data_IF_077603177779
#
_entry.id   IF_077603177779
#
_cell.length_a   1.000
_cell.length_b   1.000
_cell.length_c   1.000
_cell.angle_alpha   90.00
_cell.angle_beta   90.00
_cell.angle_gamma   90.00
#
_symmetry.space_group_name_H-M   'P 1'
#
loop_
_entity.id
_entity.type
_entity.pdbx_description
1 polymer ?
#
# COMPACT_ATOMS: atom_id res chain seq x y z
N UNK A 1 -25.43 -19.68 -6.41
CA UNK A 1 -24.40 -20.06 -7.22
C UNK A 1 -23.02 -19.34 -6.65
N UNK A 2 -22.92 -18.31 -5.90
CA UNK A 2 -21.79 -17.77 -5.18
C UNK A 2 -21.30 -19.04 -3.83
N UNK A 3 -22.76 -19.56 -3.31
CA UNK A 3 -22.04 -20.94 -2.39
C UNK A 3 -21.22 -21.98 -3.14
N UNK A 4 -21.17 -22.42 -3.73
CA UNK A 4 -20.65 -23.53 -4.93
C UNK A 4 -19.34 -23.21 -4.92
N UNK A 5 -18.63 -21.95 -4.96
CA UNK A 5 -17.34 -21.73 -5.25
C UNK A 5 -16.29 -21.67 -4.58
N UNK A 6 -16.79 -20.86 -2.90
CA UNK A 6 -16.14 -20.41 -2.20
C UNK A 6 -15.28 -21.87 -1.23
N UNK A 7 -15.73 -22.56 -1.72
CA UNK A 7 -14.58 -23.82 -1.20
C UNK A 7 -13.71 -23.43 -2.27
N UNK A 8 -12.82 -23.17 -3.27
CA UNK A 8 -12.08 -22.68 -4.04
C UNK A 8 -10.83 -21.39 -3.32
N UNK A 9 -11.79 -20.18 -1.94
CA UNK A 9 -10.77 -19.19 -1.67
C UNK A 9 -10.09 -19.85 0.15
N UNK A 10 -8.99 -19.42 -0.23
CA UNK A 10 -8.56 -19.59 0.94
C UNK A 10 -8.83 -19.17 2.12
N UNK A 11 -9.39 -20.13 3.55
CA UNK A 11 -9.66 -19.69 4.49
C UNK A 11 -9.49 -18.64 5.18
N UNK A 12 -8.00 -18.49 5.36
CA UNK A 12 -7.66 -16.90 5.72
C UNK A 12 -8.38 -15.84 5.34
N UNK A 13 -8.59 -15.56 4.26
CA UNK A 13 -9.70 -14.79 3.48
C UNK A 13 -10.96 -14.58 3.44
N UNK A 14 -11.78 -15.44 4.27
CA UNK A 14 -13.04 -15.76 4.44
C UNK A 14 -13.21 -15.20 5.70
N UNK A 15 -14.59 -15.20 6.68
CA UNK A 15 -14.99 -14.54 7.81
C UNK A 15 -14.26 -13.12 7.99
N UNK A 16 -14.00 -11.98 7.21
CA UNK A 16 -13.29 -11.07 7.75
C UNK A 16 -14.17 -10.21 8.47
N UNK A 17 -14.04 -9.49 8.76
CA UNK A 17 -14.33 -8.36 10.39
C UNK A 17 -15.67 -8.04 9.64
N UNK A 18 -15.49 -7.12 8.03
CA UNK A 18 -16.09 -6.41 7.45
C UNK A 18 -17.36 -7.04 6.74
N UNK A 19 -17.33 -8.75 6.39
CA UNK A 19 -17.81 -9.59 5.84
C UNK A 19 -18.37 -10.95 6.76
N UNK A 20 -19.00 -10.86 7.99
CA UNK A 20 -19.05 -11.96 8.43
C UNK A 20 -19.77 -13.08 8.40
N UNK A 21 -19.61 -14.06 7.91
CA UNK A 21 -20.06 -15.53 7.42
C UNK A 21 -20.32 -15.72 5.94
N UNK A 22 -19.73 -14.58 5.31
CA UNK A 22 -19.53 -14.14 3.66
C UNK A 22 -20.38 -14.08 3.19
N UNK A 23 -21.22 -13.25 4.24
CA UNK A 23 -23.26 -12.88 3.75
C UNK A 23 -23.14 -11.84 2.34
N UNK A 24 -22.33 -10.99 2.16
CA UNK A 24 -21.95 -10.16 1.14
C UNK A 24 -21.84 -9.53 0.07
N UNK A 25 -20.00 -10.80 0.10
CA UNK A 25 -19.10 -10.33 -0.62
C UNK A 25 -18.79 -11.35 -0.50
N UNK A 26 -17.61 -11.69 -1.79
CA UNK A 26 -16.60 -12.73 -1.96
C UNK A 26 -15.26 -11.67 -2.18
N UNK A 27 -13.89 -12.30 -1.43
CA UNK A 27 -12.64 -11.64 -2.00
C UNK A 27 -12.19 -11.91 -3.06
N UNK A 28 -11.67 -11.22 -3.99
CA UNK A 28 -11.19 -11.08 -4.99
C UNK A 28 -9.51 -10.85 -4.92
N UNK A 29 -9.14 -9.78 -4.50
CA UNK A 29 -8.00 -9.30 -4.41
C UNK A 29 -7.72 -8.84 -3.12
N UNK A 30 -6.08 -8.95 -2.81
CA UNK A 30 -5.67 -8.83 -1.92
C UNK A 30 -4.08 -7.88 -2.06
N UNK A 31 -3.81 -7.27 -0.39
CA UNK A 31 -2.22 -6.69 -0.96
C UNK A 31 -2.07 -6.24 -0.14
N UNK A 32 -0.71 -5.58 -0.02
CA UNK A 32 -0.44 -4.81 1.16
C UNK A 32 0.30 -3.14 0.28
N UNK A 33 0.19 -2.21 0.92
CA UNK A 33 1.24 -0.95 0.81
C UNK A 33 2.43 -1.46 1.34
N UNK A 34 3.51 -0.98 0.51
CA UNK A 34 4.50 -0.96 1.22
C UNK A 34 5.68 -0.30 0.37
N UNK A 35 7.10 -0.25 0.60
CA UNK A 35 8.27 -0.02 -0.33
C UNK A 35 8.18 -0.71 -1.27
N UNK A 36 8.67 -0.20 -2.52
CA UNK A 36 9.88 -0.29 -3.75
C UNK A 36 11.12 0.14 -3.61
N UNK A 37 11.96 -0.20 -3.29
CA UNK A 37 13.59 0.68 -3.52
C UNK A 37 14.26 -0.31 -4.17
N UNK A 38 15.22 0.62 -4.92
CA UNK A 38 15.87 -0.05 -5.97
C UNK A 38 17.45 -0.10 -5.28
N UNK A 39 17.39 -1.39 -5.02
CA UNK A 39 18.87 -1.84 -4.26
C UNK A 39 19.91 -1.30 -4.81
N UNK A 40 20.11 -0.08 -6.20
CA UNK A 40 21.52 0.25 -6.56
C UNK A 40 21.47 1.48 -6.39
N UNK A 41 20.65 2.38 -5.49
CA UNK A 41 20.11 3.45 -5.57
C UNK A 41 20.21 3.23 -3.69
N UNK A 42 19.82 2.97 -3.44
CA UNK A 42 20.01 2.88 -1.87
C UNK A 42 21.29 2.25 -1.42
N UNK A 43 22.27 2.89 -0.30
CA UNK A 43 23.05 2.02 0.42
C UNK A 43 22.19 0.53 1.96
N UNK A 44 21.46 1.19 1.91
CA UNK A 44 20.48 0.00 3.04
C UNK A 44 19.50 -0.46 2.54
N UNK A 45 18.94 -1.20 2.64
CA UNK A 45 17.18 -1.40 2.73
C UNK A 45 16.36 -1.52 3.44
N UNK A 46 15.28 -0.53 3.16
CA UNK A 46 14.55 0.08 4.16
C UNK A 46 13.44 -0.68 5.42
N UNK A 47 13.33 -0.96 6.03
CA UNK A 47 12.89 -1.74 7.09
C UNK A 47 11.33 -1.33 7.45
N UNK A 48 11.85 0.09 7.66
CA UNK A 48 10.72 0.71 8.62
C UNK A 48 10.06 2.45 8.17
N UNK A 49 8.62 2.37 7.97
CA UNK A 49 8.50 4.04 7.32
C UNK A 49 9.28 4.72 7.81
N UNK A 50 9.83 5.07 8.76
CA UNK A 50 10.74 6.05 9.32
C UNK A 50 12.24 6.70 9.04
N UNK A 51 12.34 5.16 7.92
CA UNK A 51 13.68 5.52 7.03
C UNK A 51 13.57 6.38 5.73
N UNK A 52 12.07 6.56 5.18
CA UNK A 52 11.61 7.35 4.51
C UNK A 52 11.96 8.92 4.70
N UNK A 53 12.07 9.19 5.94
CA UNK A 53 12.81 10.59 6.38
C UNK A 53 14.16 11.04 6.54
N UNK A 54 15.13 9.99 6.16
CA UNK A 54 16.13 9.82 5.75
C UNK A 54 16.66 10.85 4.80
N UNK A 55 17.87 11.78 5.38
CA UNK A 55 18.38 12.59 4.49
C UNK A 55 18.30 12.69 2.75
N UNK A 56 19.46 11.38 2.96
CA UNK A 56 19.99 10.49 1.34
C UNK A 56 18.96 10.31 0.43
N UNK A 57 17.71 10.12 1.00
CA UNK A 57 16.03 9.97 -0.23
C UNK A 57 15.92 11.32 -0.74
N UNK A 58 16.86 12.84 -0.14
CA UNK A 58 16.05 13.90 -0.88
C UNK A 58 16.30 14.18 -2.40
N UNK A 59 14.43 14.02 -2.82
CA UNK A 59 14.04 14.52 -4.22
C UNK A 59 13.81 13.14 -4.84
N UNK A 60 14.17 12.11 -3.89
CA UNK A 60 14.15 10.55 -4.51
C UNK A 60 12.94 9.53 -4.00
N UNK A 61 11.54 10.15 -3.28
CA UNK A 61 10.91 8.81 -3.06
C UNK A 61 9.49 9.59 -3.92
N UNK A 62 9.00 8.46 -4.12
CA UNK A 62 7.40 8.46 -5.20
C UNK A 62 6.45 8.28 -4.16
N UNK A 63 5.69 8.88 -4.08
CA UNK A 63 4.66 8.60 -3.25
C UNK A 63 3.19 8.29 -4.24
N UNK A 64 2.29 6.96 -3.77
CA UNK A 64 1.18 6.49 -4.59
C UNK A 64 -0.05 8.27 -4.36
N UNK A 65 -0.51 8.57 -5.11
CA UNK A 65 -1.70 9.33 -4.73
C UNK A 65 -3.11 9.21 -4.14
N UNK A 66 -2.56 8.82 -2.89
CA UNK A 66 -3.77 8.45 -2.19
C UNK A 66 -3.45 9.28 -0.63
N UNK A 67 -4.34 10.13 -0.10
CA UNK A 67 -4.50 10.43 1.09
C UNK A 67 -4.51 9.97 1.88
N UNK A 68 -5.55 8.62 1.98
CA UNK A 68 -5.37 7.60 2.94
C UNK A 68 -4.00 6.56 3.01
N UNK A 69 -3.59 6.51 2.16
CA UNK A 69 -2.19 5.52 1.87
C UNK A 69 -0.92 6.52 2.37
N UNK A 70 -1.11 7.74 2.29
CA UNK A 70 0.06 8.49 2.78
C UNK A 70 -0.38 9.02 4.30
N UNK A 71 -1.38 9.13 4.66
CA UNK A 71 -1.88 9.00 6.41
C UNK A 71 -1.65 7.74 6.91
N UNK A 72 -1.96 6.90 6.22
CA UNK A 72 -1.39 5.56 7.16
C UNK A 72 -0.23 5.20 7.53
N UNK A 73 0.55 5.61 6.20
CA UNK A 73 2.01 5.46 6.68
C UNK A 73 2.37 6.00 7.51
N UNK A 74 2.45 7.41 7.21
CA UNK A 74 2.29 8.14 8.25
C UNK A 74 2.07 7.87 9.65
N UNK A 75 1.02 7.73 10.05
CA UNK A 75 -0.08 7.15 11.16
C UNK A 75 1.03 6.13 11.64
N UNK A 76 1.52 4.89 10.63
CA UNK A 76 1.75 3.84 11.52
C UNK A 76 3.55 4.07 11.59
N UNK A 77 4.22 5.06 11.31
CA UNK A 77 5.94 5.32 11.60
C UNK A 77 5.61 6.13 12.66
N UNK A 78 4.67 6.38 13.25
CA UNK A 78 4.24 7.24 14.65
C UNK A 78 4.06 5.89 15.84
N UNK A 79 3.85 4.82 15.00
CA UNK A 79 3.00 3.66 16.41
C UNK A 79 1.45 3.95 16.35
N UNK A 80 1.00 4.79 15.48
CA UNK A 80 -0.33 4.86 15.71
C UNK A 80 -1.20 3.85 14.67
N UNK A 81 -2.40 3.28 15.08
CA UNK A 81 -3.43 2.59 14.18
C UNK A 81 -3.68 3.73 12.96
N UNK A 82 -3.20 3.29 11.62
CA UNK A 82 -3.39 3.70 10.03
C UNK A 82 -5.46 3.99 10.27
N UNK A 83 -6.20 3.21 11.01
CA UNK A 83 -7.34 3.73 11.10
C UNK A 83 -7.64 5.02 12.49
N UNK A 84 -6.73 5.24 13.02
CA UNK A 84 -7.40 6.51 14.77
C UNK A 84 -7.99 7.64 13.27
N UNK A 85 -9.01 7.65 14.51
CA UNK A 85 -9.76 8.88 14.13
C UNK A 85 -9.72 10.46 15.41
N UNK A 86 -8.47 9.88 16.11
CA UNK A 86 -7.88 10.72 17.46
C UNK A 86 -7.58 12.35 16.31
N UNK A 87 -7.94 13.34 16.96
CA UNK A 87 -7.53 14.98 15.82
C UNK A 87 -6.02 15.03 16.68
N UNK A 88 -5.76 14.65 17.88
CA UNK A 88 -4.33 14.77 17.92
C UNK A 88 -3.42 14.34 17.02
N UNK A 89 -3.54 12.48 17.05
CA UNK A 89 -3.03 11.71 16.30
C UNK A 89 -2.68 12.00 14.65
N UNK A 90 -4.01 12.68 13.99
CA UNK A 90 -3.95 13.36 12.84
C UNK A 90 -2.91 14.18 12.71
N UNK A 91 -3.18 15.44 13.72
CA UNK A 91 -2.05 16.22 13.47
C UNK A 91 -0.60 16.33 13.67
N UNK A 92 0.05 15.33 14.79
CA UNK A 92 1.22 14.89 14.93
C UNK A 92 1.57 14.14 13.23
N UNK A 93 0.94 13.97 12.49
CA UNK A 93 0.97 12.82 11.52
C UNK A 93 0.84 14.08 10.58
N UNK A 94 0.28 14.91 10.25
CA UNK A 94 0.09 15.81 8.96
C UNK A 94 1.81 16.89 9.44
N UNK A 95 2.46 17.35 10.52
CA UNK A 95 3.19 17.58 10.97
C UNK A 95 4.28 16.51 10.64
N UNK A 96 4.64 15.26 10.80
CA UNK A 96 5.30 14.44 10.53
C UNK A 96 5.60 14.51 8.92
N UNK A 97 4.39 14.67 8.17
CA UNK A 97 4.67 14.46 6.48
C UNK A 97 4.62 15.45 6.02
N UNK A 98 4.90 16.61 6.40
CA UNK A 98 5.43 18.20 6.10
C UNK A 98 6.91 17.81 6.12
N UNK A 99 7.56 17.47 7.05
CA UNK A 99 9.01 17.00 7.19
C UNK A 99 9.24 16.34 6.19
N UNK A 100 8.42 15.63 5.69
CA UNK A 100 9.14 14.33 4.57
C UNK A 100 9.06 15.08 2.88
N UNK A 101 8.71 16.17 2.95
CA UNK A 101 8.43 16.98 2.23
C UNK A 101 9.91 17.46 0.95
N UNK A 102 10.86 17.19 1.74
CA UNK A 102 12.03 17.56 0.94
C UNK A 102 12.53 15.82 0.56
N UNK A 103 11.72 15.09 0.63
CA UNK A 103 12.74 13.53 0.23
C UNK A 103 11.48 13.48 -1.21
N UNK A 104 10.16 14.19 -1.06
CA UNK A 104 9.12 13.90 -1.86
C UNK A 104 9.66 13.95 -3.06
N UNK A 105 9.71 13.22 -4.56
CA UNK A 105 10.29 13.69 -5.80
C UNK A 105 8.71 13.61 -6.50
N UNK A 106 7.79 13.24 -6.62
CA UNK A 106 6.62 13.00 -6.92
C UNK A 106 5.64 12.79 -6.01
N UNK A 107 4.21 12.90 -6.03
CA UNK A 107 3.05 11.92 -5.66
C UNK A 107 2.34 11.69 -7.47
N UNK A 108 2.17 10.96 -6.85
CA UNK A 108 2.07 10.11 -8.70
C UNK A 108 0.70 8.80 -8.60
N UNK A 109 0.03 8.66 -9.94
CA UNK A 109 -0.89 6.95 -9.37
C UNK A 109 0.09 5.53 -10.54
N UNK A 110 -0.30 5.72 -11.34
CA UNK A 110 0.00 4.72 -12.55
C UNK A 110 1.42 5.00 -13.24
N UNK A 111 2.02 6.40 -13.18
CA UNK A 111 2.89 6.87 -13.64
C UNK A 111 4.15 6.13 -12.80
N UNK A 112 4.20 6.13 -11.95
CA UNK A 112 5.20 5.55 -10.64
C UNK A 112 6.12 4.31 -11.40
N UNK A 113 5.36 3.14 -12.27
CA UNK A 113 5.83 2.37 -12.52
C UNK A 113 6.62 2.46 -13.74
N UNK A 114 6.74 3.59 -14.29
CA UNK A 114 7.49 3.75 -15.25
C UNK A 114 8.67 4.22 -14.74
N UNK A 115 8.53 5.17 -13.68
CA UNK A 115 9.83 6.03 -13.15
C UNK A 115 10.55 4.60 -12.44
N UNK A 116 10.53 4.33 -11.44
CA UNK A 116 11.18 3.14 -11.06
C UNK A 116 11.77 2.18 -12.00
N UNK A 117 10.74 1.63 -12.71
CA UNK A 117 11.50 0.74 -13.91
C UNK A 117 13.10 1.06 -14.46
N UNK A 118 12.63 2.59 -14.91
CA UNK A 118 13.72 2.62 -15.40
C UNK A 118 14.78 3.77 -14.58
N UNK A 119 14.98 3.45 -13.43
CA UNK A 119 16.23 4.13 -12.29
C UNK A 119 15.55 5.77 -12.03
N UNK A 120 14.38 6.08 -12.54
CA UNK A 120 14.37 7.37 -12.43
C UNK A 120 14.00 7.62 -10.48
N UNK A 121 13.55 6.85 -9.76
CA UNK A 121 13.34 7.17 -8.79
C UNK A 121 13.78 5.97 -7.52
N UNK A 122 15.13 5.88 -6.72
CA UNK A 122 15.16 4.92 -5.32
C UNK A 122 14.26 4.84 -4.60
N UNK A 123 13.33 5.13 -4.38
CA UNK A 123 12.48 4.82 -3.37
C UNK A 123 10.56 5.14 -4.19
N UNK A 124 9.76 3.98 -4.00
CA UNK A 124 8.67 3.95 -4.25
C UNK A 124 7.38 3.58 -3.29
N UNK A 125 6.46 4.43 -2.42
CA UNK A 125 5.50 3.55 -1.70
C UNK A 125 4.36 3.53 -2.52
N UNK A 126 4.04 2.21 -2.96
CA UNK A 126 2.73 1.79 -3.84
C UNK A 126 2.21 0.31 -3.01
N UNK A 127 1.78 -0.22 -3.98
CA UNK A 127 0.82 -1.55 -3.42
C UNK A 127 1.33 -2.83 -4.15
N UNK A 128 1.60 -3.84 -3.05
CA UNK A 128 2.12 -5.05 -3.48
C UNK A 128 2.10 -5.73 -5.06
N UNK A 129 0.50 -5.33 -5.90
CA UNK A 129 0.54 -5.11 -7.15
C UNK A 129 1.21 -5.05 -8.03
N UNK A 130 1.38 -3.80 -7.58
CA UNK A 130 2.02 -2.51 -8.70
C UNK A 130 3.32 -3.07 -8.82
N UNK A 131 3.62 -3.13 -7.29
CA UNK A 131 5.45 -3.69 -7.00
C UNK A 131 5.48 -4.86 -7.74
N UNK A 132 4.88 -5.83 -7.67
CA UNK A 132 5.33 -6.99 -8.55
C UNK A 132 5.07 -7.16 -10.02
N UNK A 133 4.57 -6.57 -10.22
CA UNK A 133 5.23 -6.10 -12.36
C UNK A 133 6.43 -5.09 -12.61
N UNK A 134 6.78 -4.30 -11.48
CA UNK A 134 7.73 -3.40 -11.69
C UNK A 134 9.02 -4.34 -11.30
N UNK A 135 9.23 -5.54 -10.34
CA UNK A 135 9.97 -6.07 -9.98
C UNK A 135 10.27 -7.25 -11.13
N UNK A 136 9.54 -7.31 -12.02
CA UNK A 136 9.22 -8.60 -13.54
C UNK A 136 9.84 -7.83 -14.56
N UNK A 137 10.27 -6.36 -14.32
CA UNK A 137 10.77 -5.80 -15.29
C UNK A 137 12.18 -5.12 -14.98
N UNK A 138 12.49 -4.57 -13.80
CA UNK A 138 13.55 -4.32 -13.10
C UNK A 138 14.12 -5.48 -12.08
N UNK A 139 15.24 -6.26 -12.04
CA UNK A 139 15.67 -7.32 -10.99
C UNK A 139 16.16 -6.35 -9.86
N UNK A 140 16.63 -5.42 -10.21
CA UNK A 140 17.30 -4.60 -9.03
C UNK A 140 16.51 -3.92 -8.31
N UNK A 141 14.89 -3.69 -8.33
CA UNK A 141 14.07 -3.33 -7.54
C UNK A 141 13.67 -4.60 -6.79
N UNK A 142 12.96 -4.02 -5.41
CA UNK A 142 12.99 -4.78 -4.13
C UNK A 142 11.58 -4.18 -3.50
N UNK A 143 10.91 -5.09 -2.85
CA UNK A 143 9.65 -4.56 -2.44
C UNK A 143 9.54 -5.35 -0.91
N UNK A 144 9.13 -4.15 0.16
CA UNK A 144 9.33 -4.63 1.73
C UNK A 144 7.95 -4.12 2.30
N UNK A 145 7.20 -4.62 2.91
CA UNK A 145 6.07 -4.27 3.86
C UNK A 145 6.82 -3.75 5.34
N UNK A 146 7.00 -2.79 5.74
CA UNK A 146 7.77 -2.12 6.56
C UNK A 146 7.09 -2.91 8.17
N UNK A 147 8.04 -3.11 9.29
CA UNK A 147 8.01 -3.85 10.82
C UNK A 147 7.03 -3.16 11.35
N UNK A 148 6.59 -1.92 11.61
CA UNK A 148 5.71 -1.42 12.66
C UNK A 148 4.11 -1.69 11.64
N UNK A 149 3.85 -2.18 10.47
CA UNK A 149 2.33 -2.61 10.20
C UNK A 149 2.29 -1.96 8.80
N UNK A 150 1.19 -2.29 8.27
CA UNK A 150 0.87 -1.61 6.60
C UNK A 150 -0.55 -2.03 6.19
N UNK A 151 -1.00 -1.33 5.69
CA UNK A 151 -2.52 -1.42 4.70
C UNK A 151 -2.61 -2.50 3.94
N UNK A 152 -3.27 -3.68 5.29
CA UNK A 152 -3.85 -4.91 4.26
C UNK A 152 -5.02 -4.52 3.49
N UNK A 153 -5.62 -4.43 2.70
CA UNK A 153 -6.90 -4.38 1.67
C UNK A 153 -7.08 -5.45 0.75
N UNK A 154 -8.49 -5.55 0.85
CA UNK A 154 -9.58 -6.33 0.40
C UNK A 154 -10.17 -6.03 -0.93
N UNK A 155 -10.13 -6.35 -1.87
CA UNK A 155 -11.13 -6.19 -3.36
C UNK A 155 -12.27 -6.94 -2.78
N UNK A 156 -13.94 -6.52 -3.11
CA UNK A 156 -14.40 -7.86 -2.75
C UNK A 156 -15.27 -7.87 -4.06
N UNK A 157 -15.80 -8.58 -4.77
CA UNK A 157 -17.05 -9.06 -5.39
C UNK A 157 -18.55 -9.16 -4.76
N UNK A 158 -19.37 -8.35 -5.33
CA UNK A 158 -20.66 -8.01 -4.14
C UNK A 158 -21.89 -7.79 -5.80
N UNK A 159 -23.21 -8.80 -5.65
CA UNK A 159 -24.14 -8.43 -6.55
C UNK A 159 -24.95 -7.68 -5.78
N UNK A 160 -25.11 -6.91 -6.79
CA UNK A 160 -26.08 -5.88 -6.22
C UNK A 160 -27.65 -6.22 -6.04
N UNK A 161 -28.47 -5.80 -5.26
CA UNK A 161 -29.98 -6.33 -5.45
C UNK A 161 -30.67 -5.91 -6.56
N UNK A 162 -30.58 -4.98 -6.91
CA UNK A 162 -31.07 -4.07 -8.31
C UNK A 162 -30.51 -5.11 -9.41
N UNK A 163 -29.56 -6.00 -9.91
CA UNK A 163 -29.37 -6.76 -10.89
C UNK A 163 -30.94 -7.88 -11.11
N UNK A 164 -30.76 -7.68 -12.64
CA UNK A 164 -31.88 -8.14 -13.39
C UNK A 164 -31.05 -9.71 -13.69
N UNK A 165 -29.86 -10.00 -14.11
CA UNK A 165 -29.33 -11.09 -14.73
C UNK A 165 -27.94 -11.62 -13.62
N UNK A 166 -28.48 -12.72 -12.79
CA UNK A 166 -27.75 -13.17 -11.76
C UNK A 166 -26.61 -14.73 -12.65
N UNK A 167 -27.10 -14.99 -13.44
CA UNK A 167 -26.45 -16.31 -14.25
C UNK A 167 -25.02 -16.13 -14.91
#
# INVERSE_FOLDING_TARGET
MIEKRIENIGPEFLNQSFNPGNKFSIPYFWGTLGIVYNETMVDEAPEHWDDLWKPEYKDSIMLFDGAREVLGLGLNSLGYSLNSKDPQQLEETVDKLYKLTPNIKAIVADEMKGYMIQNNAAIGVTFSGEASQMLEKNPNLKYVVPTEASNLWFDNMVIPKTVKNQD
#
